data_IF_668340474832
#
_entry.id   IF_668340474832
#
_cell.length_a   1.000
_cell.length_b   1.000
_cell.length_c   1.000
_cell.angle_alpha   90.00
_cell.angle_beta   90.00
_cell.angle_gamma   90.00
#
_symmetry.space_group_name_H-M   'P 1'
#
loop_
_entity.id
_entity.type
_entity.pdbx_description
1 polymer ?
#
# COMPACT_ATOMS: atom_id res chain seq x y z
N UNK A 1 38.07 -31.74 9.66
CA UNK A 1 37.84 -32.55 8.72
C UNK A 1 36.03 -32.91 9.14
N UNK A 2 34.99 -32.83 8.62
CA UNK A 2 34.33 -33.44 7.27
C UNK A 2 34.29 -34.69 8.08
N UNK A 3 32.94 -35.17 7.89
CA UNK A 3 31.62 -34.62 7.35
C UNK A 3 30.27 -35.60 7.69
N UNK A 4 29.41 -35.65 7.29
CA UNK A 4 28.56 -36.23 6.74
C UNK A 4 27.42 -37.43 7.35
N UNK A 5 26.14 -37.66 8.02
CA UNK A 5 24.93 -37.95 6.86
C UNK A 5 24.20 -38.35 8.30
N UNK A 6 22.78 -37.40 7.66
CA UNK A 6 21.77 -37.44 7.37
C UNK A 6 20.50 -38.27 7.55
N UNK A 7 19.01 -37.83 7.67
CA UNK A 7 18.14 -38.65 7.90
C UNK A 7 17.37 -38.19 9.33
N UNK A 8 15.76 -37.68 9.36
CA UNK A 8 14.77 -37.37 8.93
C UNK A 8 13.80 -36.11 9.04
N UNK A 9 13.84 -35.44 7.89
CA UNK A 9 12.90 -34.64 7.89
C UNK A 9 11.05 -35.27 8.23
N UNK A 10 10.74 -35.04 9.40
CA UNK A 10 9.00 -35.37 9.84
C UNK A 10 8.49 -34.45 9.03
N UNK A 11 7.46 -34.41 7.68
CA UNK A 11 6.70 -33.96 7.32
C UNK A 11 5.59 -33.73 7.95
N UNK A 12 5.71 -32.34 8.41
CA UNK A 12 3.96 -32.03 9.05
C UNK A 12 3.07 -32.14 7.43
N UNK A 13 2.63 -33.09 6.85
CA UNK A 13 1.38 -33.29 6.41
C UNK A 13 0.39 -32.93 7.17
N UNK A 14 -0.35 -31.93 7.38
CA UNK A 14 -1.79 -30.80 7.84
C UNK A 14 -1.89 -31.81 7.12
N UNK A 15 -3.10 -32.45 7.35
CA UNK A 15 -4.42 -33.19 6.92
C UNK A 15 -5.25 -32.57 6.16
N UNK A 16 -5.08 -32.72 4.72
CA UNK A 16 -6.09 -31.82 3.46
C UNK A 16 -7.40 -32.90 4.07
N UNK A 17 -8.10 -31.72 4.61
CA UNK A 17 -9.53 -32.37 4.93
C UNK A 17 -9.82 -31.40 4.04
N UNK A 18 -10.37 -31.35 2.79
CA UNK A 18 -11.61 -30.24 2.06
C UNK A 18 -12.81 -29.71 2.79
N UNK A 19 -12.71 -28.78 3.20
CA UNK A 19 -13.84 -28.13 4.00
C UNK A 19 -14.67 -27.88 2.69
N UNK A 20 -16.21 -28.77 2.72
CA UNK A 20 -16.96 -28.93 1.68
C UNK A 20 -17.97 -27.32 1.38
N UNK A 21 -17.15 -26.36 1.44
CA UNK A 21 -17.77 -25.03 1.28
C UNK A 21 -17.51 -23.96 0.16
N UNK A 22 -16.11 -24.15 -0.33
CA UNK A 22 -15.81 -23.88 -1.05
C UNK A 22 -15.67 -24.15 -2.51
N UNK A 23 -15.92 -23.34 -3.27
CA UNK A 23 -16.82 -24.11 -4.67
C UNK A 23 -16.17 -23.69 -5.94
N UNK A 24 -15.93 -22.18 -5.77
CA UNK A 24 -15.48 -21.38 -6.75
C UNK A 24 -14.40 -19.92 -5.88
N UNK A 25 -13.77 -19.72 -6.99
CA UNK A 25 -12.67 -18.51 -6.44
C UNK A 25 -13.37 -17.07 -5.89
N UNK A 26 -14.10 -16.85 -4.87
CA UNK A 26 -14.81 -15.94 -4.21
C UNK A 26 -14.61 -15.96 -2.85
N UNK A 27 -13.88 -14.52 -2.58
CA UNK A 27 -13.70 -14.04 -1.51
C UNK A 27 -12.40 -13.26 -1.32
N UNK A 28 -11.62 -13.02 -0.54
CA UNK A 28 -10.99 -11.59 0.07
C UNK A 28 -9.41 -12.43 0.29
N UNK A 29 -8.50 -11.80 -0.37
CA UNK A 29 -7.19 -12.06 -0.01
C UNK A 29 -6.44 -10.56 -0.13
N UNK A 30 -5.23 -10.16 0.30
CA UNK A 30 -3.93 -9.27 0.53
C UNK A 30 -3.01 -9.80 -1.19
N UNK A 31 -2.57 -8.49 -1.34
CA UNK A 31 -1.53 -8.54 -2.56
C UNK A 31 -0.61 -7.80 -1.62
N UNK A 32 0.80 -7.78 -1.77
CA UNK A 32 2.04 -7.38 -1.71
C UNK A 32 2.06 -6.27 -2.84
N UNK A 33 1.47 -5.26 -3.01
CA UNK A 33 1.94 -4.18 -4.28
C UNK A 33 3.78 -3.44 -4.21
N UNK A 34 4.64 -4.13 -5.11
CA UNK A 34 5.65 -3.34 -5.60
C UNK A 34 5.50 -1.55 -5.51
N UNK A 35 6.80 -1.11 -5.12
CA UNK A 35 6.63 0.47 -5.56
C UNK A 35 6.57 0.53 -7.24
N UNK A 36 6.37 2.10 -7.71
CA UNK A 36 6.13 1.92 -8.94
C UNK A 36 5.25 1.08 -9.77
N UNK A 37 4.25 1.03 -9.10
CA UNK A 37 2.72 0.34 -9.65
C UNK A 37 1.61 0.92 -9.24
N UNK A 38 0.82 1.00 -10.20
CA UNK A 38 -0.62 1.25 -9.31
C UNK A 38 -1.47 0.31 -9.21
N UNK A 39 -2.11 0.15 -8.06
CA UNK A 39 -3.30 -0.73 -7.79
C UNK A 39 -3.89 -1.52 -8.69
N UNK A 40 -4.59 -0.11 -9.56
CA UNK A 40 -5.65 -0.60 -11.00
C UNK A 40 -4.61 -1.39 -11.51
N UNK A 41 -3.10 -1.32 -11.69
CA UNK A 41 -2.27 -2.83 -12.47
C UNK A 41 -1.94 -3.84 -11.73
N UNK A 42 -2.43 -4.28 -10.99
CA UNK A 42 -2.74 -5.14 -10.01
C UNK A 42 -4.28 -6.02 -10.43
N UNK A 43 -4.82 -5.18 -10.73
CA UNK A 43 -5.96 -5.99 -11.35
C UNK A 43 -6.05 -6.23 -12.63
N UNK A 44 -5.50 -5.53 -13.42
CA UNK A 44 -5.26 -5.58 -14.91
C UNK A 44 -4.38 -6.86 -15.08
N UNK A 45 -3.54 -7.32 -14.55
CA UNK A 45 -2.54 -8.58 -14.04
C UNK A 45 -3.33 -9.37 -13.65
N UNK A 46 -4.17 -9.56 -12.33
CA UNK A 46 -5.00 -10.71 -12.38
C UNK A 46 -6.23 -10.86 -13.04
N UNK A 47 -6.32 -9.74 -13.82
CA UNK A 47 -7.09 -10.07 -14.59
C UNK A 47 -7.10 -10.87 -15.84
N UNK A 48 -5.73 -10.89 -16.09
CA UNK A 48 -5.49 -11.69 -17.01
C UNK A 48 -4.73 -12.36 -16.95
N UNK A 49 -4.01 -13.09 -15.32
CA UNK A 49 -4.17 -14.52 -14.83
C UNK A 49 -5.16 -15.14 -15.16
N UNK A 50 -6.59 -14.93 -15.03
CA UNK A 50 -7.61 -15.34 -14.75
C UNK A 50 -8.46 -15.81 -16.32
N UNK A 51 -7.71 -15.00 -16.91
CA UNK A 51 -8.32 -14.87 -18.45
C UNK A 51 -7.29 -16.30 -19.21
N UNK A 52 -5.92 -16.35 -18.99
CA UNK A 52 -5.09 -17.22 -19.41
C UNK A 52 -5.43 -18.65 -18.56
N UNK A 53 -6.20 -18.62 -17.82
CA UNK A 53 -6.64 -19.59 -16.97
C UNK A 53 -8.04 -19.76 -16.89
N UNK A 54 -8.81 -19.94 -17.87
CA UNK A 54 -9.92 -19.64 -18.12
C UNK A 54 -10.29 -21.39 -17.94
N UNK A 55 -9.75 -22.26 -18.79
CA UNK A 55 -10.12 -23.37 -18.47
C UNK A 55 -9.69 -24.17 -16.57
N UNK A 56 -9.42 -23.37 -16.30
CA UNK A 56 -8.86 -23.86 -14.72
C UNK A 56 -10.07 -24.05 -13.83
N UNK A 57 -10.55 -25.44 -13.42
CA UNK A 57 -11.37 -25.50 -12.73
C UNK A 57 -11.98 -24.27 -11.87
N UNK A 58 -11.29 -24.18 -11.05
CA UNK A 58 -11.63 -22.61 -9.74
C UNK A 58 -12.33 -21.06 -11.07
N UNK A 59 -11.76 -21.39 -11.89
CA UNK A 59 -11.85 -20.08 -12.36
C UNK A 59 -12.89 -20.15 -13.62
N UNK A 60 -13.47 -21.11 -14.21
CA UNK A 60 -14.50 -22.22 -14.83
C UNK A 60 -15.41 -21.69 -14.42
N UNK A 61 -15.60 -21.98 -13.28
CA UNK A 61 -16.94 -22.38 -11.84
C UNK A 61 -17.30 -21.26 -11.44
N UNK A 62 -16.24 -19.88 -11.76
CA UNK A 62 -16.89 -18.30 -11.26
C UNK A 62 -17.06 -18.00 -12.58
N UNK A 63 -16.99 -18.25 -13.76
CA UNK A 63 -17.52 -17.43 -14.92
C UNK A 63 -18.72 -18.03 -15.00
N UNK A 64 -18.46 -19.50 -14.75
CA UNK A 64 -20.38 -20.07 -15.30
C UNK A 64 -20.82 -19.69 -13.90
N UNK A 65 -21.22 -19.46 -13.18
CA UNK A 65 -21.68 -18.89 -11.78
C UNK A 65 -22.09 -17.55 -11.75
N UNK A 66 -20.90 -16.74 -12.77
CA UNK A 66 -21.31 -15.39 -13.31
C UNK A 66 -22.16 -15.14 -14.45
N UNK A 67 -23.78 -14.78 -14.59
CA UNK A 67 -24.80 -14.66 -15.40
C UNK A 67 -24.46 -13.28 -16.24
N UNK A 68 -23.76 -12.48 -15.95
CA UNK A 68 -22.91 -10.94 -16.41
C UNK A 68 -22.76 -10.91 -18.47
N UNK A 69 -22.72 -10.05 -18.78
CA UNK A 69 -21.99 -9.94 -20.07
C UNK A 69 -20.41 -9.95 -19.95
N UNK A 70 -19.39 -9.39 -18.99
CA UNK A 70 -18.38 -9.65 -18.38
C UNK A 70 -18.35 -11.28 -18.38
N UNK A 71 -18.45 -11.86 -17.97
CA UNK A 71 -18.22 -13.31 -17.69
C UNK A 71 -18.32 -14.14 -18.62
N UNK A 72 -19.43 -13.84 -19.58
CA UNK A 72 -19.30 -14.25 -20.86
C UNK A 72 -18.41 -14.17 -21.92
N UNK A 73 -17.73 -12.95 -21.59
CA UNK A 73 -16.06 -12.68 -22.62
C UNK A 73 -14.59 -12.89 -21.29
N UNK A 74 -15.12 -14.00 -20.69
CA UNK A 74 -13.97 -14.54 -20.09
C UNK A 74 -13.54 -13.81 -19.35
N UNK A 75 -14.15 -12.91 -18.35
CA UNK A 75 -13.61 -12.03 -17.49
C UNK A 75 -13.93 -12.22 -16.21
N UNK A 76 -13.59 -12.30 -15.04
CA UNK A 76 -13.95 -12.07 -13.70
C UNK A 76 -14.24 -10.96 -13.25
N UNK A 77 -14.92 -10.99 -11.92
CA UNK A 77 -15.57 -10.08 -11.70
C UNK A 77 -14.05 -9.39 -10.32
N UNK A 78 -13.35 -8.66 -10.27
CA UNK A 78 -12.26 -8.42 -9.35
C UNK A 78 -12.15 -6.98 -9.17
N UNK A 79 -11.84 -6.58 -7.63
CA UNK A 79 -11.65 -5.18 -7.39
C UNK A 79 -10.34 -5.43 -6.01
N UNK A 80 -10.27 -3.89 -5.57
CA UNK A 80 -9.61 -3.72 -4.63
C UNK A 80 -10.49 -2.60 -3.65
N UNK A 81 -9.53 -2.70 -2.50
CA UNK A 81 -10.38 -2.02 -1.08
C UNK A 81 -10.00 -0.87 -0.35
N UNK A 82 -8.48 -0.40 -1.21
CA UNK A 82 -8.30 0.75 -0.48
C UNK A 82 -6.87 0.87 -1.38
N UNK A 83 -6.84 1.95 -2.19
CA UNK A 83 -5.50 1.88 -3.20
C UNK A 83 -4.52 2.82 -2.58
N UNK A 84 -3.41 1.92 -2.84
CA UNK A 84 -2.28 2.37 -2.54
C UNK A 84 -1.39 3.81 -3.88
N UNK A 85 -0.81 4.46 -2.89
CA UNK A 85 0.13 5.22 -4.50
C UNK A 85 1.10 4.56 -4.80
N UNK A 86 1.36 4.69 -6.20
CA UNK A 86 2.42 4.46 -7.16
C UNK A 86 3.10 3.81 -6.41
N UNK A 87 4.21 4.74 -5.49
CA UNK A 87 5.18 5.26 -4.66
C UNK A 87 5.02 4.00 -3.52
N UNK A 88 4.08 4.11 -2.59
CA UNK A 88 4.05 3.39 -1.99
C UNK A 88 4.11 1.62 -1.86
N UNK A 89 4.60 0.99 -1.02
CA UNK A 89 4.66 -0.57 -1.36
C UNK A 89 3.29 -0.95 -0.37
N UNK A 90 3.14 -2.41 -0.21
CA UNK A 90 2.35 -3.17 0.69
C UNK A 90 1.03 -3.64 0.38
N UNK A 91 0.30 -4.02 1.55
CA UNK A 91 -0.79 -4.79 0.84
C UNK A 91 -2.16 -3.94 0.51
N UNK A 92 -2.91 -4.54 -0.45
CA UNK A 92 -3.72 -4.43 -0.78
C UNK A 92 -5.30 -5.02 -1.12
N UNK A 93 -6.20 -5.16 -0.23
CA UNK A 93 -7.09 -5.83 0.31
C UNK A 93 -8.34 -5.13 0.24
N UNK A 94 -9.34 -6.03 0.10
CA UNK A 94 -10.89 -5.49 -0.49
C UNK A 94 -11.58 -5.38 0.94
N UNK A 95 -12.43 -4.41 1.17
CA UNK A 95 -14.09 -4.29 1.73
C UNK A 95 -15.06 -4.31 0.55
N UNK A 96 -15.97 -5.73 0.82
CA UNK A 96 -16.74 -6.45 -0.12
C UNK A 96 -17.44 -5.27 -0.61
N UNK A 97 -17.44 -5.73 -2.09
CA UNK A 97 -18.01 -5.10 -3.53
C UNK A 97 -19.41 -4.23 -3.97
N UNK A 98 -20.07 -4.39 -2.49
CA UNK A 98 -21.42 -3.42 -2.34
C UNK A 98 -21.18 -1.96 -1.82
N UNK A 99 -20.64 -1.39 -1.16
CA UNK A 99 -20.60 0.02 -0.74
C UNK A 99 -19.03 0.32 -0.50
N UNK A 100 -18.57 0.89 -1.99
CA UNK A 100 -17.00 1.78 -2.20
C UNK A 100 -16.68 2.53 -3.06
N UNK A 101 -17.15 3.68 -3.70
CA UNK A 101 -16.57 4.12 -4.69
C UNK A 101 -15.30 4.22 -4.43
N UNK A 102 -14.51 3.79 -5.94
CA UNK A 102 -13.17 3.68 -6.18
C UNK A 102 -12.52 4.81 -5.81
N UNK A 103 -10.98 4.85 -5.64
CA UNK A 103 -10.17 5.75 -5.41
C UNK A 103 -8.96 5.54 -6.01
N UNK A 104 -8.52 6.80 -7.16
CA UNK A 104 -6.70 6.46 -7.21
C UNK A 104 -5.74 7.92 -7.54
N UNK A 105 -4.94 7.70 -7.36
CA UNK A 105 -3.94 8.71 -6.59
C UNK A 105 -3.31 9.69 -7.80
N UNK A 106 -2.39 10.51 -7.63
CA UNK A 106 -1.44 11.78 -7.44
C UNK A 106 -0.42 11.92 -6.85
N UNK A 107 0.88 12.09 -6.83
CA UNK A 107 1.70 13.00 -5.98
C UNK A 107 2.42 12.57 -4.95
N UNK A 108 3.59 11.79 -4.49
CA UNK A 108 4.44 11.74 -3.89
C UNK A 108 5.66 12.03 -5.07
N UNK A 109 6.76 11.96 -4.09
CA UNK A 109 8.23 12.00 -4.87
C UNK A 109 8.81 12.79 -6.44
N UNK A 110 7.62 12.05 -6.96
CA UNK A 110 7.24 12.94 -8.54
C UNK A 110 6.66 14.39 -8.81
N UNK A 111 6.98 15.17 -7.97
CA UNK A 111 6.17 15.94 -7.63
C UNK A 111 7.28 17.26 -8.17
N UNK A 112 7.14 18.49 -8.17
CA UNK A 112 8.33 19.35 -8.40
C UNK A 112 8.49 19.57 -6.82
N UNK A 113 10.00 19.90 -6.81
CA UNK A 113 10.39 20.41 -5.18
C UNK A 113 9.58 22.27 -4.95
N UNK A 114 8.78 22.33 -4.22
CA UNK A 114 7.49 23.87 -4.29
C UNK A 114 7.93 24.31 -3.24
N UNK A 115 9.02 24.38 -2.35
CA UNK A 115 9.09 24.76 -1.15
C UNK A 115 10.72 24.16 -0.32
N UNK A 116 11.46 24.97 0.38
CA UNK A 116 12.82 24.07 1.03
C UNK A 116 12.41 25.25 2.61
N UNK A 117 12.36 25.19 3.33
CA UNK A 117 12.81 25.19 4.78
C UNK A 117 14.32 25.02 5.25
N UNK A 118 14.06 25.46 6.63
CA UNK A 118 15.24 24.91 7.48
C UNK A 118 14.83 23.83 8.36
N UNK A 119 15.90 22.84 9.15
CA UNK A 119 15.30 22.00 9.55
C UNK A 119 16.29 21.90 11.14
N UNK A 120 17.36 22.93 10.81
CA UNK A 120 18.34 22.67 11.81
C UNK A 120 17.99 22.83 13.40
N UNK A 121 16.68 23.55 13.45
CA UNK A 121 16.19 23.66 14.60
C UNK A 121 15.02 22.17 14.80
N UNK A 122 15.13 21.32 14.53
CA UNK A 122 14.22 20.24 14.68
C UNK A 122 14.96 19.53 15.29
N UNK A 123 14.75 19.11 16.52
CA UNK A 123 14.95 18.22 17.61
C UNK A 123 14.08 16.75 17.62
N UNK A 124 15.00 15.73 18.10
CA UNK A 124 14.70 14.46 18.56
C UNK A 124 12.96 14.82 19.38
N UNK A 125 12.71 15.34 20.49
CA UNK A 125 11.95 15.70 21.53
C UNK A 125 10.78 16.44 21.09
N UNK A 126 10.85 17.68 19.59
CA UNK A 126 9.78 18.29 19.21
C UNK A 126 9.38 17.97 18.43
N UNK A 127 9.85 16.61 17.76
CA UNK A 127 8.83 16.16 16.50
C UNK A 127 8.26 14.78 17.48
N UNK A 128 8.69 13.75 18.88
CA UNK A 128 7.90 13.48 19.65
C UNK A 128 6.20 14.33 20.18
N UNK A 129 6.97 15.37 20.56
CA UNK A 129 5.98 16.26 21.48
C UNK A 129 4.92 16.57 20.29
N UNK A 130 4.88 17.00 18.73
CA UNK A 130 3.88 16.96 18.02
C UNK A 130 3.05 15.33 17.36
N UNK A 131 4.05 14.33 17.24
CA UNK A 131 3.41 13.25 17.31
C UNK A 131 2.56 12.89 18.05
N UNK A 132 2.62 13.23 19.33
CA UNK A 132 1.78 12.98 20.56
C UNK A 132 0.18 13.78 20.39
N UNK A 133 0.83 15.11 19.86
CA UNK A 133 -0.14 15.72 19.42
C UNK A 133 -1.41 15.79 18.53
N UNK A 134 -0.88 14.67 17.27
CA UNK A 134 -1.52 13.97 16.21
C UNK A 134 -2.32 12.79 16.74
N UNK A 135 -2.18 12.26 17.61
CA UNK A 135 -2.83 11.44 18.31
C UNK A 135 -4.60 11.22 18.45
N UNK A 136 -5.44 11.20 18.08
CA UNK A 136 -6.99 11.18 18.49
C UNK A 136 -7.48 11.36 17.05
N UNK A 137 -8.59 12.07 17.24
CA UNK A 137 -9.17 12.74 16.13
C UNK A 137 -8.82 13.72 15.40
N UNK A 138 -8.79 13.96 14.50
CA UNK A 138 -7.84 15.26 13.56
C UNK A 138 -8.77 15.38 12.31
N UNK A 139 -8.95 16.94 11.97
CA UNK A 139 -9.68 17.32 10.42
C UNK A 139 -8.86 16.79 9.74
N UNK A 140 -8.43 16.32 8.71
CA UNK A 140 -7.56 16.12 7.45
C UNK A 140 -8.48 16.87 5.92
N UNK A 141 -7.65 17.63 5.27
CA UNK A 141 -7.86 18.41 4.08
C UNK A 141 -6.91 16.72 3.07
N UNK A 142 -8.10 16.46 2.26
CA UNK A 142 -7.37 15.67 1.48
C UNK A 142 -6.44 16.63 0.22
N UNK A 143 -5.62 15.60 -0.06
CA UNK A 143 -4.94 16.35 -0.61
C UNK A 143 -5.71 16.37 -2.33
N UNK A 144 -4.78 17.85 -3.04
CA UNK A 144 -5.86 17.96 -4.24
C UNK A 144 -5.64 16.70 -5.38
N UNK A 145 -4.54 16.29 -5.36
CA UNK A 145 -3.78 14.66 -6.38
C UNK A 145 -4.56 13.38 -4.95
N UNK A 146 -5.68 13.26 -5.06
CA UNK A 146 -6.86 12.55 -4.36
C UNK A 146 -7.87 11.89 -5.34
N UNK A 147 -8.32 10.30 -4.88
CA UNK A 147 -9.33 10.32 -6.08
C UNK A 147 -10.65 10.72 -5.77
N UNK A 148 -10.98 11.38 -4.71
CA UNK A 148 -12.21 12.22 -4.68
C UNK A 148 -13.28 12.64 -6.06
N UNK A 149 -13.87 12.51 -5.75
CA UNK A 149 -14.85 13.18 -6.89
C UNK A 149 -15.21 14.46 -6.28
N UNK A 150 -15.25 15.64 -7.74
CA UNK A 150 -16.19 16.44 -7.15
C UNK A 150 -16.93 16.90 -8.54
N UNK A 151 -17.85 16.85 -8.50
CA UNK A 151 -18.86 17.10 -9.72
C UNK A 151 -19.16 16.09 -10.62
N UNK A 152 -18.91 14.34 -10.34
CA UNK A 152 -18.59 13.73 -10.99
C UNK A 152 -16.91 13.67 -11.92
N UNK A 153 -16.28 14.69 -11.60
CA UNK A 153 -14.64 14.34 -11.74
C UNK A 153 -13.89 14.33 -10.86
N UNK A 154 -12.51 13.40 -11.19
CA UNK A 154 -11.83 13.57 -10.10
C UNK A 154 -10.91 14.51 -9.39
N UNK A 155 -10.31 14.73 -8.69
CA UNK A 155 -10.01 15.79 -7.97
C UNK A 155 -8.63 15.80 -8.65
N UNK A 156 -7.80 14.38 -8.87
CA UNK A 156 -6.43 14.80 -9.93
C UNK A 156 -6.84 15.19 -11.14
N UNK A 157 -8.02 14.77 -11.91
CA UNK A 157 -7.90 14.89 -13.15
C UNK A 157 -8.64 16.92 -13.28
N UNK A 158 -8.61 16.99 -11.93
CA UNK A 158 -8.65 18.62 -12.48
C UNK A 158 -7.17 19.24 -12.25
N UNK A 159 -6.43 18.50 -11.46
CA UNK A 159 -5.03 18.76 -11.44
C UNK A 159 -4.03 18.44 -12.48
N UNK A 160 -4.09 17.57 -13.70
CA UNK A 160 -3.55 17.03 -14.21
C UNK A 160 -3.69 17.96 -15.95
N UNK A 161 -5.55 18.69 -15.84
CA UNK A 161 -6.34 19.36 -16.67
C UNK A 161 -6.10 20.79 -16.33
N UNK A 162 -5.14 21.30 -15.21
CA UNK A 162 -4.40 22.83 -14.78
C UNK A 162 -6.07 23.28 -14.66
N UNK A 163 -7.30 22.59 -14.71
CA UNK A 163 -8.87 23.59 -14.23
C UNK A 163 -8.83 23.52 -12.82
N UNK A 164 -9.24 25.20 -12.08
CA UNK A 164 -9.66 25.22 -11.19
C UNK A 164 -10.94 24.19 -10.48
N UNK A 165 -10.86 23.93 -8.83
CA UNK A 165 -11.54 23.20 -8.56
C UNK A 165 -12.76 24.10 -8.35
N UNK A 166 -14.08 23.80 -9.04
CA UNK A 166 -15.44 24.23 -8.40
C UNK A 166 -15.66 24.61 -7.14
N UNK A 167 -15.21 24.46 -5.99
CA UNK A 167 -15.03 24.56 -4.47
C UNK A 167 -13.32 23.93 -3.87
N UNK A 168 -13.56 24.71 -2.69
CA UNK A 168 -12.86 24.04 -1.77
C UNK A 168 -12.73 22.44 -1.33
N UNK A 169 -11.64 22.00 -1.49
CA UNK A 169 -12.05 20.06 -0.69
C UNK A 169 -12.02 20.27 0.53
N UNK A 170 -13.49 19.99 0.91
CA UNK A 170 -14.26 19.47 2.24
C UNK A 170 -12.76 18.40 3.10
N UNK A 171 -13.33 19.01 4.73
CA UNK A 171 -12.16 18.54 5.24
C UNK A 171 -12.95 17.25 5.98
N UNK A 172 -12.08 16.31 6.65
CA UNK A 172 -12.86 15.43 6.60
C UNK A 172 -12.20 14.82 8.47
N UNK A 173 -13.23 14.22 9.15
CA UNK A 173 -12.25 13.67 10.69
C UNK A 173 -11.38 12.19 10.41
N UNK A 174 -10.59 12.52 11.05
CA UNK A 174 -9.70 10.89 10.84
C UNK A 174 -9.49 10.53 12.00
N UNK A 175 -9.32 9.45 12.30
CA UNK A 175 -8.99 9.01 13.80
C UNK A 175 -7.40 8.49 13.43
N UNK A 176 -6.46 8.91 14.45
CA UNK A 176 -4.87 8.46 14.39
C UNK A 176 -5.04 7.76 15.97
N UNK A 177 -4.88 6.09 16.39
CA UNK A 177 -4.90 5.21 17.14
C UNK A 177 -3.60 5.77 17.70
N UNK A 178 -2.26 5.15 16.78
CA UNK A 178 -1.08 5.88 16.98
C UNK A 178 0.18 5.81 16.39
N UNK A 179 0.72 6.41 16.60
CA UNK A 179 2.04 7.33 16.11
C UNK A 179 3.16 7.36 16.52
N UNK A 180 4.23 6.53 15.99
CA UNK A 180 5.14 6.30 17.01
C UNK A 180 6.37 6.93 16.00
N UNK A 181 7.54 7.38 16.04
CA UNK A 181 9.09 7.77 15.47
C UNK A 181 9.83 6.32 16.02
N UNK A 182 10.24 5.90 14.86
CA UNK A 182 10.53 5.12 14.61
C UNK A 182 12.50 4.88 14.34
N UNK A 183 12.64 6.18 13.69
CA UNK A 183 14.32 6.62 13.47
C UNK A 183 14.20 8.21 13.96
N UNK A 184 15.74 8.72 14.15
CA UNK A 184 15.49 9.98 13.63
C UNK A 184 17.51 10.31 13.91
N UNK A 185 17.53 11.38 12.93
CA UNK A 185 19.24 11.28 12.52
C UNK A 185 20.04 12.24 13.24
N UNK A 186 19.98 11.63 14.53
CA UNK A 186 20.81 12.11 15.67
C UNK A 186 22.24 11.71 16.14
N UNK A 187 22.11 10.73 15.50
CA UNK A 187 23.34 9.69 15.43
C UNK A 187 23.20 8.54 17.13
N UNK A 188 22.42 9.02 17.64
CA UNK A 188 22.18 8.74 19.11
C UNK A 188 20.96 7.52 19.30
N UNK A 189 19.84 7.96 18.25
CA UNK A 189 18.48 7.15 18.14
C UNK A 189 19.17 6.00 17.94
N UNK A 190 18.40 4.96 18.19
CA UNK A 190 18.95 3.49 17.95
C UNK A 190 17.73 3.32 16.57
N UNK A 191 17.85 2.98 15.73
CA UNK A 191 16.61 2.46 14.51
C UNK A 191 16.11 1.55 14.92
N UNK A 192 14.77 1.58 15.25
CA UNK A 192 13.34 0.32 15.28
C UNK A 192 14.10 -0.88 14.05
N UNK A 193 14.00 -2.17 14.84
CA UNK A 193 14.64 -3.49 14.03
C UNK A 193 13.66 -3.56 12.75
N UNK A 194 12.33 -2.96 12.75
CA UNK A 194 11.17 -3.68 11.86
C UNK A 194 11.76 -2.60 10.63
N UNK A 195 12.56 -1.56 10.72
CA UNK A 195 13.37 -0.55 9.48
C UNK A 195 13.95 -1.87 8.66
N UNK A 196 14.39 -2.43 9.13
CA UNK A 196 15.31 -3.11 8.45
C UNK A 196 14.93 -4.64 7.83
N UNK A 197 14.02 -4.99 8.71
CA UNK A 197 12.80 -6.40 8.37
C UNK A 197 12.06 -5.73 7.32
N UNK A 198 11.80 -4.67 7.25
CA UNK A 198 10.68 -3.98 5.37
C UNK A 198 11.82 -3.74 4.45
N UNK A 199 13.09 -3.74 4.85
CA UNK A 199 13.92 -3.10 4.20
C UNK A 199 13.87 -1.20 3.70
N UNK A 200 13.66 -0.55 5.10
CA UNK A 200 13.63 0.84 4.87
C UNK A 200 15.18 1.27 4.70
N UNK A 201 16.04 1.77 3.97
CA UNK A 201 16.89 2.30 4.30
C UNK A 201 17.68 2.85 6.04
N UNK A 202 18.41 2.36 6.80
CA UNK A 202 18.89 3.71 7.56
C UNK A 202 19.68 4.25 6.88
N UNK A 203 19.79 5.92 6.98
CA UNK A 203 21.03 6.50 6.60
C UNK A 203 21.68 6.97 7.95
N UNK A 204 22.46 5.73 7.86
CA UNK A 204 24.04 5.62 8.78
C UNK A 204 24.82 5.87 7.82
N UNK A 205 25.53 6.58 6.95
CA UNK A 205 26.61 6.93 6.29
C UNK A 205 27.31 8.48 6.84
N UNK A 206 28.34 8.63 7.43
CA UNK A 206 29.08 10.23 7.73
C UNK A 206 29.88 10.25 6.18
N UNK A 207 30.09 11.54 6.35
CA UNK A 207 30.51 12.17 5.28
C UNK A 207 31.87 11.78 4.82
N UNK A 208 31.39 11.14 3.46
CA UNK A 208 32.50 10.17 3.07
C UNK A 208 32.83 9.40 2.44
N UNK A 209 31.79 8.22 1.79
CA UNK A 209 31.22 7.22 0.85
C UNK A 209 30.42 7.60 -0.45
N UNK A 210 31.12 7.60 -1.73
CA UNK A 210 30.71 7.88 -3.01
C UNK A 210 29.15 7.57 -3.17
N UNK A 211 28.33 8.21 -3.33
CA UNK A 211 27.19 8.21 -3.76
C UNK A 211 26.80 7.05 -5.05
N UNK A 212 26.38 5.84 -4.32
CA UNK A 212 25.55 4.64 -5.10
C UNK A 212 24.27 4.89 -4.90
N UNK A 213 23.97 5.54 -5.94
CA UNK A 213 22.03 5.81 -6.22
C UNK A 213 20.67 5.32 -5.24
N UNK A 214 20.04 6.09 -5.11
CA UNK A 214 18.35 6.28 -4.88
C UNK A 214 18.08 4.70 -5.68
N UNK A 215 18.09 3.50 -5.38
CA UNK A 215 18.15 2.62 -5.87
C UNK A 215 16.34 2.49 -6.16
N UNK A 216 15.98 2.68 -7.07
CA UNK A 216 14.49 3.16 -7.20
C UNK A 216 14.66 1.28 -7.05
N UNK A 217 13.12 0.78 -6.46
CA UNK A 217 12.91 -0.66 -6.47
C UNK A 217 12.19 -0.82 -8.05
N UNK A 218 13.58 -2.03 -8.82
CA UNK A 218 12.81 -1.99 -10.17
C UNK A 218 11.82 -2.83 -10.08
N UNK A 219 10.98 -2.06 -10.85
CA UNK A 219 9.67 -2.77 -11.65
C UNK A 219 9.60 -3.89 -11.50
N UNK A 220 8.73 -4.99 -11.24
CA UNK A 220 8.75 -6.53 -11.39
C UNK A 220 8.83 -6.48 -12.87
N UNK A 221 9.66 -7.46 -12.90
CA UNK A 221 9.91 -8.36 -14.04
C UNK A 221 8.67 -9.34 -14.31
N UNK A 222 7.53 -9.22 -15.06
CA UNK A 222 6.98 -10.57 -15.21
C UNK A 222 7.20 -11.34 -16.69
N UNK A 223 7.28 -12.21 -15.84
CA UNK A 223 7.84 -13.95 -17.00
C UNK A 223 7.19 -14.18 -18.28
N UNK A 224 5.75 -13.67 -17.85
CA UNK A 224 4.62 -13.83 -19.01
C UNK A 224 4.34 -12.46 -20.03
N UNK A 225 4.86 -11.85 -20.14
CA UNK A 225 5.10 -10.33 -20.85
C UNK A 225 4.15 -9.52 -20.47
N UNK A 226 3.62 -9.39 -18.95
CA UNK A 226 2.42 -8.31 -19.02
C UNK A 226 3.59 -7.16 -18.51
N UNK A 227 2.83 -5.64 -18.82
CA UNK A 227 3.42 -4.39 -18.97
C UNK A 227 2.46 -3.77 -18.08
N UNK A 228 2.96 -3.43 -17.01
CA UNK A 228 2.14 -2.23 -16.53
C UNK A 228 1.87 -0.99 -17.24
N UNK A 229 0.51 -0.18 -17.24
CA UNK A 229 0.22 0.98 -17.62
C UNK A 229 1.51 1.86 -16.82
N UNK A 230 1.58 2.78 -17.83
CA UNK A 230 2.40 3.67 -17.45
C UNK A 230 2.07 4.82 -15.87
N UNK A 231 2.54 5.06 -15.22
CA UNK A 231 2.09 5.81 -13.90
C UNK A 231 2.45 7.01 -14.93
N UNK A 232 1.38 7.66 -15.18
CA UNK A 232 1.01 9.04 -15.47
C UNK A 232 3.00 9.27 -16.11
N UNK A 233 2.66 10.00 -16.95
CA UNK A 233 3.91 10.67 -17.18
C UNK A 233 4.36 11.86 -16.61
N UNK A 234 5.88 11.62 -16.80
CA UNK A 234 6.54 12.92 -15.87
C UNK A 234 6.66 13.98 -16.04
N UNK A 235 6.05 15.19 -15.48
CA UNK A 235 5.42 16.65 -16.09
C UNK A 235 7.33 16.94 -16.94
N UNK A 236 7.11 16.90 -18.49
CA UNK A 236 7.79 17.35 -18.92
C UNK A 236 9.11 18.88 -18.21
N UNK A 237 8.60 19.60 -17.32
CA UNK A 237 8.88 20.94 -16.67
C UNK A 237 9.63 20.55 -15.45
N UNK A 238 9.84 19.55 -15.30
CA UNK A 238 9.85 18.85 -13.67
C UNK A 238 11.05 18.50 -13.67
N UNK A 239 12.11 19.05 -12.56
CA UNK A 239 13.35 18.86 -11.74
C UNK A 239 12.90 17.60 -10.77
N UNK A 240 14.07 16.73 -11.67
CA UNK A 240 14.35 15.18 -10.82
C UNK A 240 14.95 15.92 -9.23
N UNK A 241 14.16 15.18 -8.41
CA UNK A 241 14.72 15.20 -6.88
C UNK A 241 16.41 14.29 -6.83
N UNK A 242 17.00 15.47 -6.53
CA UNK A 242 18.37 15.15 -6.49
C UNK A 242 18.36 13.79 -5.85
N UNK A 243 19.43 12.42 -6.25
CA UNK A 243 19.78 11.02 -5.83
C UNK A 243 20.15 11.33 -4.37
N UNK A 244 20.36 12.28 -3.68
CA UNK A 244 20.80 13.02 -2.47
C UNK A 244 20.41 14.14 -2.25
N UNK A 245 19.08 14.13 -0.85
CA UNK A 245 17.91 15.33 -1.07
C UNK A 245 18.51 15.23 0.06
N UNK A 246 19.27 16.67 -0.04
CA UNK A 246 19.78 17.52 1.17
C UNK A 246 18.46 17.85 2.21
N UNK A 247 18.38 17.50 3.87
CA UNK A 247 17.22 17.44 4.47
C UNK A 247 17.31 16.08 5.70
N UNK A 248 16.84 16.54 6.42
CA UNK A 248 16.50 15.56 8.14
C UNK A 248 15.43 14.95 7.67
N UNK A 249 15.95 13.22 7.89
CA UNK A 249 14.90 12.56 7.83
C UNK A 249 14.71 11.58 8.52
N UNK A 250 13.44 11.19 9.23
CA UNK A 250 13.17 10.14 10.19
C UNK A 250 11.73 8.90 9.56
N UNK A 251 11.77 8.41 10.33
CA UNK A 251 10.76 7.26 10.23
C UNK A 251 9.83 7.09 11.13
N UNK A 252 8.45 7.50 10.34
CA UNK A 252 6.94 7.28 11.61
C UNK A 252 6.19 5.81 11.71
N UNK A 253 5.97 4.92 12.50
CA UNK A 253 4.82 4.29 12.30
C UNK A 253 3.51 4.88 12.42
N UNK A 254 2.55 4.82 11.89
CA UNK A 254 0.90 5.36 11.80
C UNK A 254 0.28 4.27 11.93
N UNK A 255 -0.60 4.04 12.96
CA UNK A 255 -2.09 3.17 13.29
C UNK A 255 -3.10 3.88 12.92
N UNK A 256 -3.98 3.94 11.84
CA UNK A 256 -5.38 4.99 11.66
C UNK A 256 -5.98 4.29 11.43
N UNK A 257 -7.39 5.49 11.17
CA UNK A 257 -8.88 5.26 10.50
C UNK A 257 -8.91 5.15 9.32
N UNK A 258 -9.80 4.18 8.12
CA UNK A 258 -9.79 4.34 6.91
C UNK A 258 -9.72 6.05 6.42
N UNK A 259 -9.46 6.34 5.07
CA UNK A 259 -9.44 7.34 4.74
C UNK A 259 -8.65 8.82 5.07
N UNK A 260 -7.47 8.29 5.78
CA UNK A 260 -6.64 9.04 6.39
C UNK A 260 -5.44 9.08 5.21
N UNK A 261 -5.11 10.26 4.94
CA UNK A 261 -3.99 10.61 3.95
C UNK A 261 -2.82 10.47 5.07
N UNK A 262 -1.94 10.08 4.44
CA UNK A 262 -0.36 9.85 4.95
C UNK A 262 -0.09 11.11 4.92
N UNK A 263 -0.07 11.20 3.04
CA UNK A 263 0.97 12.44 2.94
C UNK A 263 0.61 13.97 3.46
N UNK A 264 -1.08 14.03 3.49
CA UNK A 264 -1.50 15.38 4.58
C UNK A 264 -0.70 15.26 5.66
N UNK A 265 -0.80 14.08 6.41
CA UNK A 265 -0.16 14.00 7.84
C UNK A 265 1.32 14.41 7.97
N UNK A 266 1.64 13.52 7.16
CA UNK A 266 3.19 14.29 6.63
C UNK A 266 3.44 15.89 6.69
N UNK A 267 2.40 16.24 5.79
CA UNK A 267 2.65 17.85 5.50
C UNK A 267 2.34 18.63 6.85
N UNK A 268 1.10 18.36 7.71
CA UNK A 268 0.85 18.53 8.38
C UNK A 268 1.75 18.57 9.76
N UNK A 269 2.25 17.95 10.20
CA UNK A 269 3.48 17.67 10.71
C UNK A 269 4.40 17.94 10.71
N UNK A 270 4.84 18.21 9.64
CA UNK A 270 6.20 19.58 9.33
C UNK A 270 5.60 20.61 9.40
N UNK A 271 4.50 21.18 8.64
CA UNK A 271 4.01 22.44 9.18
C UNK A 271 4.24 23.06 10.93
N UNK A 272 3.92 22.02 11.75
CA UNK A 272 3.88 22.14 13.35
C UNK A 272 5.28 21.85 13.91
N UNK A 273 6.17 21.38 13.18
CA UNK A 273 7.70 21.65 13.13
C UNK A 273 8.22 22.66 12.65
N UNK A 274 7.46 23.71 12.34
CA UNK A 274 7.71 24.98 11.72
C UNK A 274 8.63 24.57 10.54
N UNK A 275 8.42 23.55 9.75
CA UNK A 275 8.93 23.39 8.30
C UNK A 275 8.66 22.93 7.94
N UNK A 276 8.82 22.60 5.97
CA UNK A 276 8.08 21.75 5.02
C UNK A 276 8.86 20.27 4.99
N UNK A 277 8.15 19.69 4.63
CA UNK A 277 8.19 18.17 5.05
C UNK A 277 7.22 17.27 3.82
N UNK A 278 7.58 16.64 3.38
CA UNK A 278 6.81 15.31 2.40
C UNK A 278 7.62 13.76 2.12
N UNK A 279 6.52 12.92 1.60
CA UNK A 279 6.98 11.92 1.82
C UNK A 279 7.66 11.39 0.92
N UNK A 280 8.28 10.27 1.33
CA UNK A 280 9.59 9.69 0.55
C UNK A 280 9.70 7.94 0.23
N UNK A 281 9.24 7.33 1.07
CA UNK A 281 8.94 5.94 1.42
C UNK A 281 7.35 5.63 2.08
N UNK A 282 6.47 4.93 1.74
CA UNK A 282 5.33 3.95 1.99
C UNK A 282 5.17 2.79 2.27
N UNK A 283 5.13 2.38 3.48
CA UNK A 283 4.86 0.87 3.48
C UNK A 283 3.56 0.25 4.12
N UNK A 284 2.66 0.29 3.36
CA UNK A 284 1.37 -0.46 4.25
C UNK A 284 1.45 -2.03 4.81
N UNK A 285 2.31 -2.13 6.08
CA UNK A 285 2.37 -3.46 6.45
C UNK A 285 1.13 -3.99 6.83
N UNK A 286 -0.16 -3.35 7.49
CA UNK A 286 -1.56 -3.96 7.72
C UNK A 286 -2.51 -3.51 7.27
N UNK A 287 -3.21 -3.73 6.48
CA UNK A 287 -5.26 -3.19 6.32
C UNK A 287 -5.96 -4.02 7.01
N UNK A 288 -7.07 -3.54 7.80
CA UNK A 288 -8.36 -4.21 7.80
C UNK A 288 -7.89 -6.07 8.51
N UNK A 289 -6.90 -5.92 8.95
CA UNK A 289 -6.72 -7.42 9.83
C UNK A 289 -5.80 -8.31 8.63
N UNK A 290 -5.47 -8.08 7.39
CA UNK A 290 -4.79 -8.62 6.68
C UNK A 290 -3.28 -7.86 6.78
N UNK A 291 -2.01 -8.62 6.92
CA UNK A 291 -0.72 -8.44 7.31
C UNK A 291 0.11 -8.30 5.91
N UNK A 292 1.17 -7.92 6.21
CA UNK A 292 2.11 -7.93 4.99
C UNK A 292 2.67 -9.35 5.41
N UNK A 293 3.35 -9.94 6.02
CA UNK A 293 3.74 -11.43 6.13
C UNK A 293 2.11 -12.14 6.90
N UNK A 294 1.64 -12.09 6.39
CA UNK A 294 0.45 -13.32 6.56
C UNK A 294 -0.21 -13.88 5.58
N UNK A 295 -0.57 -15.66 5.89
CA UNK A 295 -1.05 -16.55 4.78
C UNK A 295 -1.83 -16.28 3.62
N UNK A 296 -2.79 -15.36 4.20
CA UNK A 296 -3.73 -14.33 3.20
C UNK A 296 -2.99 -12.94 2.02
N UNK A 297 -1.86 -12.89 2.33
CA UNK A 297 -0.95 -12.10 1.40
C UNK A 297 0.08 -12.79 0.46
N UNK A 298 -0.10 -12.33 -0.90
CA UNK A 298 0.58 -12.73 -1.78
C UNK A 298 1.33 -11.42 -2.60
N UNK A 299 2.68 -12.39 -2.91
CA UNK A 299 3.37 -11.37 -3.72
C UNK A 299 2.54 -11.50 -4.78
N UNK A 300 2.82 -9.78 -5.95
CA UNK A 300 2.14 -10.47 -7.27
C UNK A 300 2.65 -11.27 -7.99
N UNK A 301 3.64 -11.59 -8.40
CA UNK A 301 4.33 -12.66 -8.76
C UNK A 301 3.54 -14.49 -8.94
N UNK A 302 3.37 -14.54 -7.28
CA UNK A 302 2.93 -15.34 -7.09
C UNK A 302 1.07 -15.68 -7.61
N UNK A 303 0.65 -14.45 -7.76
CA UNK A 303 -0.34 -14.38 -7.94
C UNK A 303 -0.88 -15.08 -9.36
N UNK A 304 -0.03 -15.83 -10.32
CA UNK A 304 -0.13 -16.70 -11.74
C UNK A 304 -0.43 -17.75 -11.38
N UNK A 305 -0.45 -18.48 -9.78
CA UNK A 305 -0.77 -19.69 -9.62
C UNK A 305 -2.43 -19.61 -8.76
N UNK A 306 -3.19 -20.31 -9.50
CA UNK A 306 -4.19 -20.08 -9.15
C UNK A 306 -4.98 -20.91 -7.65
N UNK A 307 -4.19 -22.15 -7.58
CA UNK A 307 -4.61 -22.89 -6.71
C UNK A 307 -3.95 -22.04 -5.25
N UNK A 308 -2.50 -21.30 -5.40
CA UNK A 308 -2.06 -20.54 -4.43
C UNK A 308 -3.18 -19.07 -3.84
N UNK A 309 -3.53 -18.42 -5.07
CA UNK A 309 -4.68 -17.18 -4.93
C UNK A 309 -5.75 -18.05 -4.09
N UNK A 310 -6.31 -19.20 -4.31
CA UNK A 310 -7.47 -19.97 -3.84
C UNK A 310 -7.08 -20.20 -1.92
N UNK A 311 -5.81 -20.62 -1.73
CA UNK A 311 -5.48 -20.72 -0.63
C UNK A 311 -5.22 -19.64 0.32
N UNK A 312 -5.10 -18.54 -0.03
CA UNK A 312 -5.09 -16.89 0.33
C UNK A 312 -6.58 -16.44 0.08
N UNK A 313 -6.95 -16.49 -0.54
CA UNK A 313 -9.00 -16.60 -0.47
C UNK A 313 -9.22 -16.99 1.16
N UNK A 314 -9.31 -18.13 0.73
CA UNK A 314 -9.47 -19.07 1.76
C UNK A 314 -9.36 -18.76 3.14
N UNK A 315 -7.73 -18.35 3.27
CA UNK A 315 -7.10 -17.66 4.82
C UNK A 315 -7.88 -16.04 4.90
N UNK A 316 -7.89 -15.23 4.00
CA UNK A 316 -8.71 -14.07 4.18
C UNK A 316 -10.21 -14.05 4.48
N UNK A 317 -10.77 -14.94 3.91
CA UNK A 317 -12.19 -15.03 4.09
C UNK A 317 -12.29 -15.54 6.24
N UNK A 318 -11.31 -16.27 6.39
CA UNK A 318 -11.14 -16.67 8.09
C UNK A 318 -11.02 -15.35 8.67
N UNK A 319 -10.30 -14.71 8.34
CA UNK A 319 -10.20 -12.96 8.93
C UNK A 319 -11.21 -11.98 8.91
N UNK A 320 -11.63 -12.55 7.61
CA UNK A 320 -13.23 -11.66 7.71
C UNK A 320 -14.25 -12.29 8.67
N UNK A 321 -14.68 -13.25 9.18
CA UNK A 321 -15.42 -13.85 9.64
C UNK A 321 -15.46 -13.49 11.15
N UNK A 322 -13.49 -13.52 11.20
CA UNK A 322 -13.52 -13.89 12.83
C UNK A 322 -13.87 -11.87 12.92
N UNK A 323 -13.44 -11.07 12.05
CA UNK A 323 -13.94 -9.27 12.14
C UNK A 323 -15.59 -9.36 12.37
N UNK A 324 -16.27 -9.74 11.64
CA UNK A 324 -17.99 -9.69 11.53
C UNK A 324 -18.01 -10.09 13.05
N UNK A 325 -17.98 -11.43 13.43
CA UNK A 325 -17.87 -12.15 14.90
C UNK A 325 -17.37 -10.70 16.15
N UNK A 326 -16.22 -10.31 16.00
CA UNK A 326 -15.78 -8.96 16.96
C UNK A 326 -16.75 -7.91 16.45
N UNK A 327 -16.92 -7.26 15.59
CA UNK A 327 -17.66 -6.22 15.31
C UNK A 327 -19.54 -6.37 15.96
N UNK A 328 -20.42 -7.60 15.88
CA UNK A 328 -20.92 -8.05 16.25
C UNK A 328 -21.79 -8.28 17.92
N UNK A 329 -20.48 -8.28 18.25
CA UNK A 329 -20.70 -8.05 20.06
C UNK A 329 -20.81 -6.83 20.57
N UNK A 330 -21.94 -6.19 20.66
CA UNK A 330 -22.00 -5.11 21.09
C UNK A 330 -21.19 -4.59 22.58
N UNK A 331 -20.55 -3.43 22.66
CA UNK A 331 -19.77 -2.62 23.78
C UNK A 331 -20.48 -3.30 24.89
N UNK A 332 -20.06 -3.94 25.67
CA UNK A 332 -20.60 -4.25 27.10
C UNK A 332 -20.19 -2.61 28.03
#
# INVERSE_FOLDING_TARGET
>A
MAALKATQCAAHAASLVPSPTHSALTGLFAVNKPANMTSTSILDYLQRVCKRNKEHHLVKRVLELDGSKRARRGLVKIGHGGTLDPLARGIVGEHGTKKCNSMNISKDCTGSLVDQAPTDHITRDSVIQVLKAFKGEINQTPPLYSALSMDGKRLYDYAREGIPLPREIPTRKVQIYDLDLLSFPDGDTTPDPSLKHFGFRAEQGLPGESSTECAQPTAPVFDDGFKPKPTSSVDPNHIAIPSSPRGMFFHIRVHCSSGTYIRTLIADIASHLGTVGHMTDLLRVEQSGFKLEGESTLEVGDCKDIELVDRAIQAGNRIWEIREQKEAIPAA
#
